data_IF_270608791374
#
_entry.id   IF_270608791374
#
_cell.length_a   1.000
_cell.length_b   1.000
_cell.length_c   1.000
_cell.angle_alpha   90.00
_cell.angle_beta   90.00
_cell.angle_gamma   90.00
#
_symmetry.space_group_name_H-M   'P 1'
#
loop_
_entity.id
_entity.type
_entity.pdbx_description
1 polymer ?
#
# COMPACT_ATOMS: atom_id res chain seq x y z
N UNK A 1 13.37 17.30 17.12
CA UNK A 1 13.51 16.38 16.01
C UNK A 1 12.42 15.55 15.89
N UNK A 2 11.24 16.08 14.76
CA UNK A 2 10.43 14.76 14.65
C UNK A 2 10.98 13.84 13.90
N UNK A 3 10.94 12.68 14.02
CA UNK A 3 11.58 11.64 12.94
C UNK A 3 10.30 11.23 11.63
N UNK A 4 10.93 10.98 10.44
CA UNK A 4 9.88 11.55 9.40
C UNK A 4 9.13 10.00 9.77
N UNK A 5 7.79 10.56 9.20
CA UNK A 5 6.65 9.26 9.33
C UNK A 5 7.10 8.16 8.61
N UNK A 6 6.51 7.03 9.34
CA UNK A 6 6.89 5.76 8.49
C UNK A 6 6.07 5.33 7.33
N UNK A 7 5.36 5.10 6.54
CA UNK A 7 4.58 4.53 5.67
C UNK A 7 4.57 2.88 5.42
N UNK A 8 3.86 2.12 5.75
CA UNK A 8 4.24 0.55 5.38
C UNK A 8 3.33 0.73 4.10
N UNK A 9 3.41 0.12 2.45
CA UNK A 9 2.54 -0.04 1.51
C UNK A 9 2.38 -1.57 1.33
N UNK A 10 1.09 -2.18 1.28
CA UNK A 10 0.74 -3.14 1.37
C UNK A 10 0.41 -3.09 0.14
N UNK A 11 1.08 -4.22 -1.36
CA UNK A 11 0.82 -4.72 -2.52
C UNK A 11 0.59 -5.81 -2.55
N UNK A 12 -0.79 -6.49 -3.07
CA UNK A 12 -1.38 -7.73 -3.21
C UNK A 12 -0.31 -8.07 -4.68
N UNK A 13 0.27 -9.75 -4.43
CA UNK A 13 0.78 -10.37 -5.50
C UNK A 13 -0.58 -11.35 -6.13
N UNK A 14 -1.03 -11.56 -6.86
CA UNK A 14 -1.58 -12.83 -7.88
C UNK A 14 -0.76 -13.82 -7.17
N UNK A 15 -0.96 -14.75 -7.33
CA UNK A 15 -0.43 -16.67 -6.99
C UNK A 15 -0.23 -17.46 -8.32
N UNK A 16 -1.25 -16.50 -9.29
CA UNK A 16 -1.64 -17.11 -10.71
C UNK A 16 -1.62 -16.08 -11.72
N UNK A 17 -0.55 -16.30 -12.21
CA UNK A 17 -0.39 -15.09 -13.54
C UNK A 17 0.26 -15.96 -15.05
N UNK A 18 0.00 -15.34 -15.49
CA UNK A 18 0.65 -15.70 -17.01
C UNK A 18 1.81 -15.09 -17.24
N UNK A 19 2.61 -15.14 -18.29
CA UNK A 19 3.73 -14.66 -18.47
C UNK A 19 3.64 -13.25 -19.55
N UNK A 20 2.48 -12.67 -19.93
CA UNK A 20 1.97 -11.49 -20.01
C UNK A 20 1.55 -10.78 -19.39
N UNK A 21 1.11 -11.01 -18.08
CA UNK A 21 0.35 -10.37 -17.39
C UNK A 21 1.94 -10.37 -16.00
N UNK A 22 2.55 -10.86 -15.84
CA UNK A 22 3.93 -10.89 -15.32
C UNK A 22 4.85 -9.52 -16.00
N UNK A 23 5.14 -9.57 -16.93
CA UNK A 23 5.52 -8.14 -17.23
C UNK A 23 5.01 -6.87 -17.26
N UNK A 24 3.36 -6.87 -17.25
CA UNK A 24 2.37 -5.79 -17.13
C UNK A 24 2.84 -5.44 -15.63
N UNK A 25 2.54 -6.78 -14.67
CA UNK A 25 2.86 -6.49 -12.85
C UNK A 25 4.24 -6.01 -12.85
N UNK A 26 5.12 -6.39 -13.21
CA UNK A 26 6.91 -6.04 -13.06
C UNK A 26 6.74 -4.34 -13.37
N UNK A 27 6.40 -4.01 -14.60
CA UNK A 27 6.05 -2.28 -14.87
C UNK A 27 5.15 -1.64 -13.94
N UNK A 28 4.42 -2.48 -13.30
CA UNK A 28 2.85 -1.61 -12.81
C UNK A 28 3.89 -1.88 -11.27
N UNK A 29 4.67 -2.47 -10.50
CA UNK A 29 5.75 -2.41 -9.69
C UNK A 29 6.69 -1.08 -9.47
N UNK A 30 7.63 -1.57 -10.36
CA UNK A 30 8.36 -0.24 -10.61
C UNK A 30 7.76 1.16 -11.00
N UNK A 31 6.44 1.21 -11.47
CA UNK A 31 6.06 2.77 -11.42
C UNK A 31 5.18 2.87 -10.33
N UNK A 32 4.89 2.35 -9.37
CA UNK A 32 4.26 2.46 -8.13
C UNK A 32 6.15 2.87 -6.80
N UNK A 33 6.98 1.78 -6.92
CA UNK A 33 8.06 2.13 -6.21
C UNK A 33 8.67 3.57 -6.50
N UNK A 34 8.73 4.04 -7.63
CA UNK A 34 9.58 4.94 -8.37
C UNK A 34 8.10 6.11 -7.57
N UNK A 35 7.51 5.96 -7.65
CA UNK A 35 5.87 7.01 -7.35
C UNK A 35 6.61 7.31 -5.95
N UNK A 36 6.84 6.05 -5.15
CA UNK A 36 7.05 6.25 -3.80
C UNK A 36 8.10 6.88 -3.28
N UNK A 37 9.59 6.70 -3.95
CA UNK A 37 10.74 6.91 -4.41
C UNK A 37 10.96 8.73 -4.51
N UNK A 38 9.65 9.05 -5.42
CA UNK A 38 9.93 10.81 -5.87
C UNK A 38 8.43 11.16 -4.80
N UNK A 39 7.97 10.21 -3.98
CA UNK A 39 6.75 11.01 -2.74
C UNK A 39 8.02 11.37 -1.56
N UNK A 40 9.19 11.08 -1.42
CA UNK A 40 10.39 11.73 -0.24
C UNK A 40 9.70 10.90 1.14
N UNK A 41 8.88 9.91 0.93
CA UNK A 41 8.30 9.15 2.35
C UNK A 41 9.38 8.52 2.57
N UNK A 42 9.39 7.96 3.89
CA UNK A 42 9.91 6.63 4.42
C UNK A 42 9.26 5.76 4.69
N UNK A 43 8.98 5.10 3.49
CA UNK A 43 8.39 4.09 3.03
C UNK A 43 8.76 2.45 3.37
N UNK A 44 7.83 1.44 3.56
CA UNK A 44 8.30 0.07 3.45
C UNK A 44 7.44 -0.63 2.17
N UNK A 45 7.59 -1.09 1.28
CA UNK A 45 6.96 -2.03 0.44
C UNK A 45 6.63 -3.29 0.95
N UNK A 46 5.68 -3.26 1.22
CA UNK A 46 5.36 -5.28 1.35
C UNK A 46 4.74 -5.96 -0.18
N UNK A 47 5.03 -7.09 -0.78
CA UNK A 47 4.55 -7.68 -1.45
C UNK A 47 3.89 -8.77 -0.96
N UNK A 48 2.77 -9.18 -0.48
CA UNK A 48 1.65 -10.05 -0.14
C UNK A 48 1.91 -10.11 1.77
N UNK A 49 1.98 -10.71 1.90
CA UNK A 49 1.05 -10.95 3.05
C UNK A 49 2.41 -11.90 4.00
N UNK A 50 2.94 -12.88 3.31
CA UNK A 50 4.17 -13.45 3.77
C UNK A 50 5.66 -12.67 4.26
N UNK A 51 5.52 -11.28 3.72
CA UNK A 51 6.56 -9.96 3.75
C UNK A 51 6.62 -9.68 5.17
N UNK A 52 5.19 -9.56 5.53
CA UNK A 52 4.26 -8.26 6.39
C UNK A 52 4.93 -8.85 7.69
N UNK A 53 4.28 -10.31 8.29
CA UNK A 53 5.07 -10.89 9.27
C UNK A 53 6.03 -10.28 10.20
N UNK A 54 7.69 -10.34 9.26
CA UNK A 54 8.96 -9.89 9.41
C UNK A 54 8.84 -8.23 9.89
N UNK A 55 8.00 -7.82 8.64
CA UNK A 55 8.23 -6.09 8.63
C UNK A 55 7.78 -5.41 9.79
N UNK A 56 6.49 -5.91 10.20
CA UNK A 56 5.89 -5.15 11.55
C UNK A 56 6.44 -5.51 12.68
N UNK A 57 7.07 -6.06 12.90
CA UNK A 57 7.71 -6.71 14.59
C UNK A 57 9.15 -5.76 14.44
N UNK A 58 9.62 -5.04 13.38
CA UNK A 58 10.90 -4.79 13.42
C UNK A 58 10.76 -3.27 13.78
N UNK A 59 9.73 -2.85 13.87
CA UNK A 59 9.48 -0.88 13.85
C UNK A 59 8.21 -0.55 13.54
N UNK A 60 7.34 0.41 14.61
CA UNK A 60 6.15 0.83 14.18
C UNK A 60 6.33 1.85 13.09
N UNK A 61 4.53 1.33 12.36
CA UNK A 61 4.91 2.21 11.21
C UNK A 61 3.16 3.64 11.70
N UNK A 62 3.35 4.55 11.19
CA UNK A 62 2.56 5.67 11.76
C UNK A 62 1.17 5.92 10.37
N UNK A 63 1.58 5.15 9.15
CA UNK A 63 0.70 4.92 8.22
C UNK A 63 0.89 3.92 7.44
N UNK A 64 -0.38 3.35 6.86
CA UNK A 64 -0.26 2.40 6.23
C UNK A 64 -1.48 2.44 5.04
N UNK A 65 -1.12 2.14 3.35
CA UNK A 65 -1.44 1.67 2.21
C UNK A 65 -1.70 0.22 1.83
N UNK A 66 -2.95 -0.15 1.68
CA UNK A 66 -3.12 -1.47 1.57
C UNK A 66 -4.17 -1.45 0.20
N UNK A 67 -3.36 -2.78 -0.35
CA UNK A 67 -4.34 -3.14 -1.69
C UNK A 67 -5.87 -3.77 -1.14
N UNK A 68 -6.68 -3.38 -1.72
CA UNK A 68 -8.25 -3.79 -1.28
C UNK A 68 -8.06 -5.17 -2.04
N UNK A 69 -6.94 -5.59 -3.45
CA UNK A 69 -7.09 -7.17 -3.52
C UNK A 69 -6.48 -8.09 -2.29
N UNK A 70 -6.22 -7.61 -2.00
CA UNK A 70 -5.18 -8.34 -0.96
C UNK A 70 -6.65 -9.59 -0.13
N UNK A 71 -6.03 -10.74 -0.43
CA UNK A 71 -7.05 -11.89 0.31
C UNK A 71 -7.01 -11.56 1.79
N UNK A 72 -8.07 -11.87 3.11
CA UNK A 72 -8.02 -11.08 4.13
C UNK A 72 -7.75 -9.83 4.71
N UNK A 73 -7.77 -8.73 3.89
CA UNK A 73 -7.75 -7.59 4.01
C UNK A 73 -8.03 -6.73 5.33
N UNK A 74 -9.55 -7.41 5.40
CA UNK A 74 -10.11 -6.93 6.51
C UNK A 74 -9.32 -7.66 8.05
N UNK A 75 -9.21 -9.08 7.82
CA UNK A 75 -8.45 -9.62 9.31
C UNK A 75 -7.10 -9.01 9.23
N UNK A 76 -6.04 -8.31 8.27
CA UNK A 76 -5.23 -8.20 8.25
C UNK A 76 -5.10 -6.76 8.93
N UNK A 77 -5.76 -5.80 8.39
CA UNK A 77 -5.92 -4.46 9.04
C UNK A 77 -6.27 -4.06 10.49
N UNK A 78 -7.31 -5.00 10.82
CA UNK A 78 -7.46 -5.11 11.85
C UNK A 78 -6.76 -5.46 13.04
N UNK A 79 -5.32 -6.57 12.61
CA UNK A 79 -4.36 -6.77 13.42
C UNK A 79 -3.20 -5.83 13.61
N UNK A 80 -3.36 -5.44 12.19
CA UNK A 80 -2.39 -4.05 11.66
C UNK A 80 -2.68 -3.05 13.13
N UNK A 81 -3.52 -2.55 13.07
CA UNK A 81 -4.26 -1.41 13.99
C UNK A 81 -4.33 -2.16 15.57
N UNK A 82 -4.85 -3.24 15.97
CA UNK A 82 -4.09 -3.59 17.04
C UNK A 82 -2.82 -3.93 17.87
N UNK A 83 -2.10 -4.24 16.71
CA UNK A 83 -0.63 -4.53 17.11
C UNK A 83 0.49 -2.59 17.34
N UNK A 84 -0.48 -1.52 16.58
CA UNK A 84 0.19 -0.47 16.92
C UNK A 84 -0.07 0.51 17.42
N UNK A 85 1.07 0.44 18.24
CA UNK A 85 0.85 1.28 19.88
C UNK A 85 0.23 2.78 20.03
N UNK A 86 -0.45 3.22 18.63
CA UNK A 86 -0.27 4.58 18.29
C UNK A 86 -1.61 4.45 17.34
N UNK A 87 -2.52 5.71 17.29
CA UNK A 87 -3.20 5.58 15.77
C UNK A 87 -2.44 5.64 14.61
N UNK A 88 -3.36 4.43 13.74
CA UNK A 88 -2.12 4.31 12.96
C UNK A 88 -2.90 4.68 11.74
N UNK A 89 -2.86 5.98 10.60
CA UNK A 89 -3.62 6.48 9.36
C UNK A 89 -3.72 5.08 8.51
N UNK A 90 -4.90 4.97 8.43
CA UNK A 90 -5.47 4.23 7.41
C UNK A 90 -6.05 4.65 6.00
N UNK A 91 -5.31 4.08 4.68
CA UNK A 91 -5.76 4.29 3.15
C UNK A 91 -5.92 2.96 3.00
N UNK A 92 -6.76 2.78 2.07
CA UNK A 92 -6.79 1.28 0.27
C UNK A 92 -6.52 2.09 -0.36
N UNK A 93 -5.87 1.25 -1.30
CA UNK A 93 -5.50 1.57 -2.85
C UNK A 93 -6.18 0.45 -3.42
N UNK A 94 -6.51 0.39 -4.88
CA UNK A 94 -6.78 -1.04 -5.71
C UNK A 94 -5.61 -0.72 -6.96
N UNK A 95 -4.62 -2.12 -6.81
CA UNK A 95 -3.71 -2.16 -8.03
C UNK A 95 -4.35 -2.77 -9.13
N UNK A 96 -4.11 -1.95 -10.26
CA UNK A 96 -4.16 -2.99 -11.94
C UNK A 96 -5.45 -2.85 -11.91
N UNK A 97 -6.55 -3.40 -11.29
CA UNK A 97 -7.91 -3.02 -11.73
C UNK A 97 -8.95 -2.07 -10.51
N UNK A 98 -9.72 -1.52 -11.10
CA UNK A 98 -10.80 -0.74 -10.61
C UNK A 98 -11.47 -1.15 -9.40
N UNK A 99 -11.70 -0.75 -8.39
CA UNK A 99 -12.43 -1.41 -7.11
C UNK A 99 -14.31 -0.87 -7.52
N UNK A 100 -14.24 -2.21 -7.86
CA UNK A 100 -15.95 -2.29 -8.03
C UNK A 100 -16.66 -1.11 -7.24
N UNK A 101 -17.65 -0.05 -7.47
CA UNK A 101 -18.25 0.74 -6.33
C UNK A 101 -18.93 -0.06 -5.77
N UNK A 102 -19.56 -1.50 -5.68
CA UNK A 102 -19.60 -2.10 -4.46
C UNK A 102 -18.91 -2.47 -3.59
N UNK A 103 -17.62 -2.80 -3.48
CA UNK A 103 -16.24 -2.65 -3.02
C UNK A 103 -15.86 -1.23 -2.44
N UNK A 104 -16.16 -0.28 -2.91
CA UNK A 104 -15.39 0.85 -2.49
C UNK A 104 -15.68 1.51 -0.90
N UNK A 105 -14.76 1.14 -0.07
CA UNK A 105 -14.74 1.62 1.43
C UNK A 105 -14.39 3.33 0.96
N UNK A 106 -15.48 3.79 2.09
CA UNK A 106 -15.42 5.50 1.92
C UNK A 106 -14.28 6.20 2.34
N UNK A 107 -12.87 5.17 2.48
CA UNK A 107 -11.81 6.01 3.23
C UNK A 107 -10.61 5.33 1.82
N UNK A 108 -11.48 4.74 0.90
CA UNK A 108 -9.98 4.03 -0.64
C UNK A 108 -9.58 5.29 -1.05
N UNK A 109 -7.94 5.54 -0.92
CA UNK A 109 -7.47 5.39 -2.54
C UNK A 109 -7.75 5.26 -3.39
N UNK A 110 -7.91 6.10 -4.58
CA UNK A 110 -8.39 5.69 -5.79
C UNK A 110 -7.34 4.79 -6.62
N UNK A 111 -8.02 3.91 -7.80
CA UNK A 111 -7.60 3.12 -8.60
C UNK A 111 -5.86 3.25 -8.97
N UNK A 112 -4.44 2.96 -8.93
CA UNK A 112 -3.32 2.99 -9.11
C UNK A 112 -2.89 1.86 -10.37
N UNK A 113 -2.80 2.38 -11.35
CA UNK A 113 -1.87 2.03 -12.56
C UNK A 113 -1.14 2.99 -12.95
N UNK A 114 0.12 2.82 -13.78
CA UNK A 114 0.99 2.87 -14.39
C UNK A 114 0.54 4.41 -14.73
N UNK A 115 -0.60 5.13 -15.27
CA UNK A 115 -0.69 6.64 -15.32
C UNK A 115 -1.28 7.30 -14.15
N UNK A 116 -1.22 6.79 -12.91
CA UNK A 116 -1.68 7.39 -11.68
C UNK A 116 -0.54 7.37 -11.16
N UNK A 117 0.35 7.13 -11.08
CA UNK A 117 1.98 6.80 -10.11
C UNK A 117 2.00 8.29 -9.29
N UNK A 118 2.36 9.23 -10.63
CA UNK A 118 2.61 10.21 -9.50
C UNK A 118 1.31 11.21 -8.59
N UNK A 119 0.23 11.43 -9.06
CA UNK A 119 -0.59 11.56 -8.06
C UNK A 119 -0.60 10.27 -6.71
N UNK A 120 -0.42 9.38 -6.53
CA UNK A 120 -0.60 8.36 -5.92
C UNK A 120 0.55 8.84 -4.42
N UNK A 121 2.08 9.05 -5.25
CA UNK A 121 2.73 9.57 -4.54
C UNK A 121 2.68 10.92 -3.73
N UNK A 122 1.70 11.76 -4.38
CA UNK A 122 1.28 13.19 -3.47
C UNK A 122 0.33 12.59 -2.41
N UNK A 123 -0.54 11.67 -3.00
CA UNK A 123 -1.66 11.19 -2.47
C UNK A 123 -0.37 10.34 -0.41
N UNK A 124 0.44 9.62 -0.96
CA UNK A 124 1.49 9.10 0.04
C UNK A 124 2.24 10.00 0.78
N UNK A 125 2.41 11.16 0.23
CA UNK A 125 3.08 12.05 0.85
C UNK A 125 1.77 13.33 1.75
N UNK A 126 1.21 13.25 1.71
CA UNK A 126 -0.21 13.80 1.85
C UNK A 126 -0.65 13.14 3.45
N UNK A 127 -0.63 11.98 2.92
CA UNK A 127 -1.00 10.63 4.58
C UNK A 127 0.12 11.04 5.14
N UNK A 128 1.49 11.01 5.09
CA UNK A 128 2.53 10.80 6.00
C UNK A 128 2.78 12.29 6.59
N UNK A 129 2.45 13.25 5.86
CA UNK A 129 2.39 14.73 6.57
C UNK A 129 1.17 14.94 7.36
N UNK A 130 0.21 14.51 7.54
CA UNK A 130 -1.12 14.32 8.40
C UNK A 130 -0.67 13.85 9.56
#
# INVERSE_FOLDING_TARGET
MTASPRVLVVVHVPEFRDHEEDAKWEGDIMAVSHAIDRAGVNSTVAFGLSDLAAETRSRPYDAAVVDLACPEVDAFVTRLVAETPRPLKLASMRFWTPVPDSLRPSWAIRHIDYGHAEQFGAELRALADA
#
